data_IF_450414998047
#
_entry.id   IF_450414998047
#
_cell.length_a   1.000
_cell.length_b   1.000
_cell.length_c   1.000
_cell.angle_alpha   90.00
_cell.angle_beta   90.00
_cell.angle_gamma   90.00
#
_symmetry.space_group_name_H-M   'P 1'
#
loop_
_entity.id
_entity.type
_entity.pdbx_description
1 polymer ?
#
# COMPACT_ATOMS: atom_id res chain seq x y z
N UNK A 1 -8.30 -1.04 20.18
CA UNK A 1 -7.22 -0.18 19.32
C UNK A 1 -8.02 -0.91 17.95
N UNK A 2 -8.44 -0.40 16.90
CA UNK A 2 -8.14 -0.24 15.68
C UNK A 2 -7.34 -0.49 14.73
N UNK A 3 -6.55 -1.94 14.29
CA UNK A 3 -6.15 -1.80 13.34
C UNK A 3 -6.17 -2.68 11.78
N UNK A 4 -5.54 -1.84 10.82
CA UNK A 4 -6.03 -2.31 9.61
C UNK A 4 -5.61 -3.42 9.05
N UNK A 5 -5.76 -4.66 9.18
CA UNK A 5 -5.16 -6.06 8.91
C UNK A 5 -5.01 -5.81 7.44
N UNK A 6 -5.56 -5.31 6.44
CA UNK A 6 -5.45 -5.44 4.97
C UNK A 6 -4.01 -4.43 4.69
N UNK A 7 -3.69 -3.68 5.51
CA UNK A 7 -2.64 -2.66 5.02
C UNK A 7 -0.98 -3.39 5.15
N UNK A 8 -0.70 -3.73 4.54
CA UNK A 8 0.86 -3.89 4.42
C UNK A 8 1.70 -3.13 4.77
N UNK A 9 2.05 -2.01 4.53
CA UNK A 9 2.67 -1.22 4.36
C UNK A 9 2.37 0.45 3.82
N UNK A 10 2.90 1.38 4.82
CA UNK A 10 2.26 2.46 5.47
C UNK A 10 3.87 3.44 5.22
N UNK A 11 3.47 4.45 4.64
CA UNK A 11 4.94 5.46 4.46
C UNK A 11 4.30 6.80 4.72
N UNK A 12 4.95 7.52 5.41
CA UNK A 12 4.74 9.36 5.24
C UNK A 12 5.44 9.77 3.59
N UNK A 13 4.60 10.37 3.28
CA UNK A 13 5.49 11.12 1.92
C UNK A 13 5.05 12.67 2.09
N UNK A 14 6.00 13.20 1.17
CA UNK A 14 5.78 14.47 0.47
C UNK A 14 5.14 14.90 -0.38
N UNK A 15 4.53 15.98 -0.63
CA UNK A 15 3.74 16.35 -1.78
C UNK A 15 2.37 16.49 -1.66
N UNK A 16 1.24 16.23 -2.66
CA UNK A 16 0.20 16.45 -2.23
C UNK A 16 -1.10 16.15 -1.65
N UNK A 17 0.03 14.42 -1.28
CA UNK A 17 -0.33 13.52 -0.03
C UNK A 17 0.56 13.39 1.35
N UNK A 18 0.08 12.92 2.15
CA UNK A 18 0.73 13.16 3.33
C UNK A 18 0.70 11.82 3.85
N UNK A 19 0.00 10.65 3.46
CA UNK A 19 0.51 9.28 3.63
C UNK A 19 0.23 8.11 2.32
N UNK A 20 1.28 7.57 2.40
CA UNK A 20 0.80 6.19 1.13
C UNK A 20 0.92 4.94 1.66
N UNK A 21 -0.19 4.38 1.29
CA UNK A 21 -0.26 2.79 1.81
C UNK A 21 -0.31 1.63 1.05
N UNK A 22 0.15 0.90 0.58
CA UNK A 22 -0.18 -0.66 0.10
C UNK A 22 -0.98 -1.27 1.45
N UNK A 23 -2.36 -1.68 0.22
CA UNK A 23 -3.18 -2.83 0.79
C UNK A 23 -3.67 -4.04 0.05
N UNK A 24 -3.94 -5.35 0.61
CA UNK A 24 -4.42 -6.02 -0.12
C UNK A 24 -5.56 -6.72 0.51
N UNK A 25 -6.56 -6.91 -0.67
CA UNK A 25 -8.00 -7.51 -0.10
C UNK A 25 -8.34 -7.98 -1.12
N UNK A 26 -9.21 -8.82 -0.62
CA UNK A 26 -10.03 -10.39 -1.44
C UNK A 26 -10.58 -9.82 -2.68
N UNK A 27 -11.43 -8.35 -2.97
CA UNK A 27 -12.20 -8.21 -3.84
C UNK A 27 -12.32 -6.90 -3.72
N UNK A 28 -13.26 -6.28 -4.66
CA UNK A 28 -14.20 -4.68 -4.57
C UNK A 28 -14.46 -4.13 -3.55
N UNK A 29 -15.68 -4.95 -3.06
CA UNK A 29 -15.89 -4.42 -2.14
C UNK A 29 -15.52 -4.73 -0.73
N UNK A 30 -14.25 -5.43 -0.20
CA UNK A 30 -13.34 -5.21 0.78
C UNK A 30 -12.85 -4.13 0.42
N UNK A 31 -12.73 -3.71 -0.34
CA UNK A 31 -11.85 -2.30 -0.60
C UNK A 31 -12.70 -1.19 -0.71
N UNK A 32 -13.84 -0.93 -1.08
CA UNK A 32 -14.63 -0.20 -0.86
C UNK A 32 -15.05 -0.11 0.33
N UNK A 33 -15.38 -1.01 1.35
CA UNK A 33 -15.48 -1.13 2.90
C UNK A 33 -14.07 -0.36 3.58
N UNK A 34 -12.48 -1.23 2.95
CA UNK A 34 -11.95 -0.02 3.94
C UNK A 34 -11.79 1.16 3.61
N UNK A 35 -11.71 1.65 2.22
CA UNK A 35 -11.96 2.89 1.62
C UNK A 35 -12.64 3.51 2.64
N UNK A 36 -13.95 3.49 3.33
CA UNK A 36 -14.99 4.06 3.57
C UNK A 36 -14.54 4.13 5.24
N UNK A 37 -14.20 3.09 5.67
CA UNK A 37 -13.41 3.01 7.01
C UNK A 37 -12.68 3.94 7.01
N UNK A 38 -11.25 4.20 6.40
CA UNK A 38 -10.34 5.08 6.33
C UNK A 38 -10.82 6.56 6.09
N UNK A 39 -11.75 6.57 5.80
CA UNK A 39 -12.48 7.71 5.81
C UNK A 39 -12.94 8.27 7.35
N UNK A 40 -13.43 7.22 8.17
CA UNK A 40 -13.81 7.39 9.34
C UNK A 40 -12.85 7.99 10.24
N UNK A 41 -11.41 7.71 9.99
CA UNK A 41 -10.22 7.84 10.49
C UNK A 41 -10.47 9.57 11.22
N UNK A 42 -10.19 10.47 12.37
CA UNK A 42 -10.09 11.75 12.49
C UNK A 42 -9.04 11.92 12.22
N UNK A 43 -8.82 12.96 11.50
CA UNK A 43 -7.45 13.49 10.28
C UNK A 43 -7.84 13.38 9.10
N UNK A 44 -7.88 12.18 8.75
CA UNK A 44 -8.22 11.65 6.97
C UNK A 44 -8.96 12.98 6.33
N UNK A 45 -8.59 13.83 5.82
CA UNK A 45 -9.25 14.53 5.17
C UNK A 45 -9.72 14.27 3.09
N UNK A 46 -8.52 13.22 2.53
CA UNK A 46 -9.17 12.98 1.47
C UNK A 46 -8.20 11.65 1.08
N UNK A 47 -9.09 10.27 0.31
CA UNK A 47 -8.39 9.72 0.10
C UNK A 47 -8.23 9.34 -1.19
N UNK A 48 -7.24 9.32 -2.10
CA UNK A 48 -7.09 8.48 -3.42
C UNK A 48 -6.67 7.32 -3.91
N UNK A 49 -7.72 6.36 -4.37
CA UNK A 49 -7.03 4.67 -4.63
C UNK A 49 -6.63 4.56 -5.87
N UNK A 50 -5.31 4.26 -6.32
CA UNK A 50 -4.78 3.49 -7.26
C UNK A 50 -4.99 1.97 -7.22
N UNK A 51 -5.54 1.84 -7.96
CA UNK A 51 -5.40 -0.07 -8.58
C UNK A 51 -4.53 -0.56 -9.44
N UNK A 52 -3.90 -1.62 -8.93
CA UNK A 52 -2.65 -1.92 -9.59
C UNK A 52 -2.89 -3.37 -10.47
N UNK A 53 -3.11 -2.72 -11.66
CA UNK A 53 -3.34 -3.84 -12.53
C UNK A 53 -2.71 -4.99 -12.93
N UNK A 54 -1.59 -4.79 -12.85
CA UNK A 54 -0.33 -5.27 -13.29
C UNK A 54 1.10 -5.22 -12.66
N UNK A 55 1.21 -6.23 -12.12
CA UNK A 55 3.15 -5.95 -11.59
C UNK A 55 3.85 -6.14 -12.46
N UNK A 56 5.14 -5.53 -12.96
CA UNK A 56 6.11 -5.33 -13.48
C UNK A 56 7.71 -5.53 -12.73
N UNK A 57 8.31 -6.72 -12.18
CA UNK A 57 9.13 -6.83 -11.57
C UNK A 57 9.98 -6.19 -12.89
N UNK A 58 10.86 -5.30 -11.92
CA UNK A 58 12.11 -5.05 -12.79
C UNK A 58 13.06 -6.82 -12.96
N UNK A 59 13.94 -6.95 -13.91
CA UNK A 59 14.86 -7.91 -13.50
C UNK A 59 15.90 -6.85 -13.65
N UNK A 60 16.22 -7.22 -11.82
CA UNK A 60 17.75 -7.02 -11.39
C UNK A 60 18.13 -8.46 -11.14
N UNK A 61 18.83 -8.17 -12.08
CA UNK A 61 19.84 -9.43 -12.18
C UNK A 61 20.99 -8.51 -11.73
N UNK A 62 21.10 -8.96 -9.92
CA UNK A 62 22.10 -8.54 -9.18
C UNK A 62 22.80 -10.38 -9.16
N UNK A 63 23.33 -10.87 -9.94
CA UNK A 63 24.45 -11.54 -9.99
C UNK A 63 25.48 -11.42 -8.98
N UNK A 64 25.11 -11.85 -7.63
CA UNK A 64 26.00 -11.78 -6.64
C UNK A 64 27.04 -13.20 -6.57
N UNK A 65 27.65 -13.43 -7.68
CA UNK A 65 28.64 -14.41 -7.36
C UNK A 65 29.19 -13.92 -6.54
N UNK A 66 29.57 -13.95 -4.83
CA UNK A 66 30.37 -14.12 -3.84
C UNK A 66 30.24 -15.34 -3.26
N UNK A 67 31.15 -16.04 -3.98
CA UNK A 67 31.63 -17.53 -2.63
C UNK A 67 32.87 -16.90 -2.80
N UNK A 68 33.26 -16.46 -1.09
CA UNK A 68 34.06 -16.37 -0.87
C UNK A 68 34.48 -16.72 0.50
N UNK A 69 34.86 -18.17 0.33
CA UNK A 69 35.45 -19.55 1.42
C UNK A 69 34.53 -20.66 1.56
#
# INVERSE_FOLDING_TARGET
MRGFHQVNNVYEVTGDYDISAIVNVDNVMALNNLIDQLRTVAGVKRTETRVILKKYFANGNGGNNGNIG
#
